data_IF_299558492570
#
_entry.id   IF_299558492570
#
_cell.length_a   1.000
_cell.length_b   1.000
_cell.length_c   1.000
_cell.angle_alpha   90.00
_cell.angle_beta   90.00
_cell.angle_gamma   90.00
#
_symmetry.space_group_name_H-M   'P 1'
#
loop_
_entity.id
_entity.type
_entity.pdbx_description
1 polymer ?
#
# COMPACT_ATOMS: atom_id res chain seq x y z
N UNK A 1 0.66 25.14 -5.50
CA UNK A 1 0.32 24.91 -4.27
C UNK A 1 0.33 23.00 -4.14
N UNK A 2 1.76 22.57 -3.41
CA UNK A 2 1.49 21.28 -3.34
C UNK A 2 0.52 20.50 -2.62
N UNK A 3 -0.81 19.94 -3.00
CA UNK A 3 -1.55 19.41 -3.12
C UNK A 3 -0.79 18.03 -1.60
N UNK A 4 -1.43 17.80 -0.34
CA UNK A 4 -0.93 16.72 0.08
C UNK A 4 -1.10 15.70 -0.55
N UNK A 5 -0.67 14.73 -0.57
CA UNK A 5 -1.14 13.04 -1.05
C UNK A 5 -1.92 12.36 -0.27
N UNK A 6 -3.15 12.44 -0.15
CA UNK A 6 -4.25 12.31 0.58
C UNK A 6 -4.80 10.52 0.19
N UNK A 7 -5.09 9.87 1.01
CA UNK A 7 -5.60 8.82 0.76
C UNK A 7 -6.57 8.64 -0.22
N UNK A 8 -7.89 9.13 0.70
CA UNK A 8 -9.53 9.80 -0.40
C UNK A 8 -9.17 10.50 -1.47
N UNK A 9 -8.06 11.31 -1.67
CA UNK A 9 -7.73 12.16 -2.96
C UNK A 9 -7.26 11.02 -4.05
N UNK A 10 -6.45 10.15 -3.42
CA UNK A 10 -5.44 9.22 -4.77
C UNK A 10 -6.62 7.65 -5.21
N UNK A 11 -6.97 7.47 -4.14
CA UNK A 11 -8.66 6.52 -4.37
C UNK A 11 -9.37 7.13 -5.27
N UNK A 12 -9.87 8.36 -5.07
CA UNK A 12 -10.83 8.48 -5.85
C UNK A 12 -10.38 8.75 -7.52
N UNK A 13 -8.98 9.28 -7.42
CA UNK A 13 -8.34 9.72 -8.83
C UNK A 13 -8.07 8.29 -9.42
N UNK A 14 -7.65 6.92 -8.79
CA UNK A 14 -7.53 5.93 -9.29
C UNK A 14 -8.84 5.08 -9.69
N UNK A 15 -9.61 5.11 -8.91
CA UNK A 15 -11.36 4.61 -9.39
C UNK A 15 -11.29 5.29 -10.93
N UNK A 16 -11.20 6.43 -11.34
CA UNK A 16 -11.25 7.60 -12.31
C UNK A 16 -10.26 6.47 -13.38
N UNK A 17 -8.80 6.31 -13.17
CA UNK A 17 -8.19 5.66 -14.27
C UNK A 17 -8.77 4.34 -14.51
N UNK A 18 -9.09 3.49 -13.58
CA UNK A 18 -9.25 2.24 -13.57
C UNK A 18 -10.76 1.91 -14.33
N UNK A 19 -11.98 2.60 -13.93
CA UNK A 19 -13.14 3.24 -15.25
C UNK A 19 -12.51 3.27 -16.46
N UNK A 20 -11.53 4.60 -16.99
CA UNK A 20 -11.20 4.82 -18.35
C UNK A 20 -11.03 3.65 -18.37
N UNK A 21 -9.70 2.82 -17.78
CA UNK A 21 -8.44 1.63 -18.53
C UNK A 21 -9.98 0.45 -19.17
N UNK A 22 -10.83 0.33 -17.96
CA UNK A 22 -11.66 -0.77 -18.16
C UNK A 22 -12.67 -0.61 -19.29
N UNK A 23 -12.75 0.52 -19.64
CA UNK A 23 -14.11 0.66 -20.67
C UNK A 23 -13.28 0.41 -21.89
N UNK A 24 -11.69 0.31 -22.53
CA UNK A 24 -11.16 0.35 -23.45
C UNK A 24 -10.48 -0.71 -23.06
N UNK A 25 -10.09 -1.51 -22.15
CA UNK A 25 -9.26 -3.00 -22.39
C UNK A 25 -10.16 -4.13 -21.51
N UNK A 26 -10.24 -5.37 -22.85
CA UNK A 26 -10.80 -6.50 -21.63
C UNK A 26 -9.93 -6.85 -20.57
N UNK A 27 -8.50 -6.72 -20.59
CA UNK A 27 -7.33 -7.22 -19.71
C UNK A 27 -6.99 -5.97 -19.08
N UNK A 28 -6.89 -5.88 -17.71
CA UNK A 28 -6.61 -5.00 -16.69
C UNK A 28 -5.98 -4.91 -15.32
N UNK A 29 -4.47 -4.83 -15.31
CA UNK A 29 -3.67 -5.29 -14.57
C UNK A 29 -3.46 -4.28 -13.27
N UNK A 30 -3.19 -4.59 -12.48
CA UNK A 30 -2.39 -3.53 -11.48
C UNK A 30 -0.98 -3.69 -11.12
N UNK A 31 0.01 -2.80 -11.29
CA UNK A 31 1.07 -2.71 -10.13
C UNK A 31 0.98 -1.72 -9.23
N UNK A 32 1.28 -1.98 -7.78
CA UNK A 32 1.57 -0.93 -6.78
C UNK A 32 2.97 -1.20 -5.99
N UNK A 33 3.43 0.17 -5.81
CA UNK A 33 4.51 -0.11 -4.78
C UNK A 33 4.32 0.63 -3.43
N UNK A 34 4.59 0.48 -2.27
CA UNK A 34 4.74 0.91 -1.13
C UNK A 34 2.99 1.19 -0.92
N UNK A 35 2.97 2.61 -0.45
CA UNK A 35 1.70 3.21 -0.05
C UNK A 35 0.61 3.08 -2.10
N UNK A 36 1.54 3.35 -2.94
CA UNK A 36 0.68 3.03 -4.14
C UNK A 36 -0.29 1.73 -4.09
N UNK A 37 0.89 0.52 -3.54
CA UNK A 37 -0.32 -0.89 -3.41
C UNK A 37 -1.48 -0.39 -2.47
N UNK A 38 -1.32 -0.18 -1.42
CA UNK A 38 -2.65 0.59 -0.49
C UNK A 38 -3.28 1.14 -1.43
N UNK A 39 -3.86 2.25 -2.14
CA UNK A 39 -3.91 3.03 -2.47
C UNK A 39 -4.78 2.00 -3.59
N UNK A 40 -4.14 1.40 -4.37
CA UNK A 40 -4.93 0.20 -5.37
C UNK A 40 -5.73 -0.73 -4.49
N UNK A 41 -5.60 -0.98 -3.57
CA UNK A 41 -6.20 -2.08 -2.40
C UNK A 41 -7.39 -1.56 -2.11
N UNK A 42 -7.42 -0.46 -1.94
CA UNK A 42 -8.95 0.45 -1.45
C UNK A 42 -9.56 0.64 -2.69
N UNK A 43 -8.66 1.20 -3.83
CA UNK A 43 -9.75 1.47 -5.41
C UNK A 43 -9.89 0.24 -6.00
N UNK A 44 -9.16 -0.87 -5.82
CA UNK A 44 -9.09 -2.05 -6.68
C UNK A 44 -10.73 -3.37 -5.92
N UNK A 45 -10.82 -3.02 -4.89
CA UNK A 45 -11.63 -3.92 -3.93
C UNK A 45 -13.03 -3.99 -5.27
N UNK A 46 -13.08 -5.72 -4.78
CA UNK A 46 -14.24 -6.05 -6.03
C UNK A 46 -14.17 -5.89 -7.29
N UNK A 47 -13.33 -5.03 -7.79
CA UNK A 47 -13.11 -5.02 -9.19
C UNK A 47 -12.52 -5.99 -10.10
N UNK A 48 -12.91 -7.20 -10.96
CA UNK A 48 -11.93 -7.94 -11.61
C UNK A 48 -10.75 -7.19 -12.38
N UNK A 49 -9.66 -7.85 -11.79
CA UNK A 49 -8.65 -7.57 -12.35
C UNK A 49 -7.76 -8.58 -12.72
N UNK A 50 -6.83 -9.00 -14.20
CA UNK A 50 -6.11 -9.59 -14.34
C UNK A 50 -5.08 -10.43 -13.43
N UNK A 51 -4.37 -9.46 -12.92
CA UNK A 51 -3.30 -9.83 -12.08
C UNK A 51 -3.26 -8.49 -11.19
N UNK A 52 -2.85 -8.58 -9.75
CA UNK A 52 -1.79 -7.35 -9.50
C UNK A 52 -0.51 -8.23 -8.95
N UNK A 53 0.27 -6.80 -9.07
CA UNK A 53 2.00 -6.99 -9.14
C UNK A 53 2.10 -6.13 -7.43
N UNK A 54 2.89 -6.33 -6.48
CA UNK A 54 2.78 -5.83 -5.16
C UNK A 54 4.28 -5.66 -5.13
N UNK A 55 4.65 -4.50 -5.04
CA UNK A 55 6.55 -4.29 -4.88
C UNK A 55 6.65 -3.33 -2.86
N UNK A 56 7.12 -4.28 -1.56
CA UNK A 56 6.65 -3.34 -0.90
C UNK A 56 5.51 -2.89 -0.33
N UNK A 57 4.54 -3.94 -0.22
CA UNK A 57 3.32 -3.28 -0.06
C UNK A 57 2.82 -3.09 1.39
N UNK A 58 2.69 -1.35 1.09
CA UNK A 58 1.67 -1.06 2.73
C UNK A 58 -0.09 -2.00 2.72
N UNK A 59 0.01 -2.42 3.34
CA UNK A 59 -1.34 -3.56 3.38
C UNK A 59 -2.22 -3.20 4.29
N UNK A 60 -1.66 -2.32 5.59
CA UNK A 60 -2.42 -1.71 6.82
C UNK A 60 -1.97 -0.44 6.98
N UNK A 61 -2.40 1.06 6.39
CA UNK A 61 -2.21 1.81 6.53
C UNK A 61 -2.29 2.45 8.18
N UNK A 62 -3.63 1.86 8.39
CA UNK A 62 -4.18 2.28 9.95
C UNK A 62 -2.79 1.89 11.05
N UNK A 63 -2.81 0.69 10.93
CA UNK A 63 -1.70 0.39 11.75
C UNK A 63 -0.39 1.09 12.00
N UNK A 64 0.02 1.85 10.63
CA UNK A 64 1.37 2.27 10.37
C UNK A 64 1.11 4.09 10.98
N UNK A 65 -0.06 4.34 11.41
CA UNK A 65 -0.56 5.68 11.05
C UNK A 65 -0.26 5.64 13.34
N UNK A 66 -0.93 4.37 13.51
CA UNK A 66 -1.37 4.16 14.90
C UNK A 66 0.21 3.96 15.85
N UNK A 67 0.71 3.07 14.65
CA UNK A 67 2.18 3.20 14.89
C UNK A 67 3.29 4.26 15.64
N UNK A 68 2.83 5.49 14.73
CA UNK A 68 3.45 6.61 14.72
C UNK A 68 2.86 7.32 15.77
N UNK A 69 1.49 7.22 15.84
CA UNK A 69 0.77 7.77 16.80
C UNK A 69 1.30 7.58 17.95
N UNK A 70 1.79 6.08 18.56
CA UNK A 70 2.53 5.63 19.67
C UNK A 70 3.58 6.02 20.13
N UNK A 71 4.27 6.36 18.71
CA UNK A 71 5.82 6.79 18.94
C UNK A 71 6.13 8.56 19.47
N UNK A 72 5.14 8.82 19.10
CA UNK A 72 4.86 10.64 19.17
C UNK A 72 4.00 10.62 20.38
N UNK A 73 3.57 10.02 21.01
CA UNK A 73 2.45 10.01 22.07
C UNK A 73 1.32 10.92 21.79
N UNK A 74 0.68 10.89 20.39
CA UNK A 74 -0.38 11.21 19.86
C UNK A 74 -1.64 10.40 20.08
N UNK A 75 -2.72 10.95 20.87
CA UNK A 75 -3.80 10.28 20.99
C UNK A 75 -4.70 10.65 19.71
N UNK A 76 -5.71 9.63 19.38
CA UNK A 76 -6.96 9.70 18.60
C UNK A 76 -7.50 11.08 19.13
N UNK A 77 -7.71 11.21 20.38
CA UNK A 77 -8.34 12.44 20.76
C UNK A 77 -7.97 13.83 20.65
N UNK A 78 -6.35 13.83 20.69
CA UNK A 78 -5.84 14.86 20.54
C UNK A 78 -5.78 15.13 18.83
N UNK A 79 -5.34 14.04 17.89
CA UNK A 79 -5.18 14.46 16.38
C UNK A 79 -6.62 14.72 16.11
N UNK A 80 -7.61 14.47 16.73
CA UNK A 80 -9.20 15.05 16.25
C UNK A 80 -9.18 16.55 16.46
N UNK A 81 -8.37 16.66 17.65
CA UNK A 81 -8.50 18.14 17.97
C UNK A 81 -8.19 19.22 17.53
N UNK A 82 -6.83 18.61 17.04
CA UNK A 82 -5.95 19.71 16.66
C UNK A 82 -5.92 19.63 14.85
N UNK A 83 -6.85 18.16 14.18
CA UNK A 83 -6.48 17.93 13.11
C UNK A 83 -5.65 17.78 12.04
N UNK A 84 -4.10 17.99 12.52
CA UNK A 84 -3.22 17.86 12.16
C UNK A 84 -1.81 17.88 13.22
N UNK A 85 -1.19 17.13 12.59
CA UNK A 85 0.19 17.23 13.85
C UNK A 85 1.43 16.75 13.45
N UNK A 86 1.78 17.74 12.53
CA UNK A 86 3.40 17.49 12.38
C UNK A 86 4.22 16.56 13.27
N UNK A 87 5.26 15.90 13.19
CA UNK A 87 6.08 14.52 14.11
C UNK A 87 7.56 15.04 13.34
N UNK A 88 8.62 15.12 14.14
CA UNK A 88 9.87 15.24 14.32
C UNK A 88 10.79 14.35 13.24
N UNK A 89 10.25 13.39 12.41
CA UNK A 89 10.69 12.36 11.17
C UNK A 89 9.90 13.24 9.56
N UNK A 90 9.51 14.34 9.50
CA UNK A 90 9.06 15.02 9.22
C UNK A 90 7.92 14.86 7.98
N UNK A 91 6.95 13.48 8.82
CA UNK A 91 5.64 13.13 8.68
C UNK A 91 4.40 13.97 9.24
N UNK A 92 3.33 14.43 8.70
CA UNK A 92 2.65 15.12 9.13
C UNK A 92 1.61 13.83 9.33
N UNK A 93 0.54 13.77 11.05
CA UNK A 93 -0.75 12.85 10.97
C UNK A 93 -1.71 14.19 10.98
N UNK A 94 -2.82 13.41 10.14
CA UNK A 94 -4.20 14.20 9.89
C UNK A 94 -4.57 13.28 10.46
N UNK A 95 -6.17 13.67 10.84
CA UNK A 95 -7.35 13.07 11.71
C UNK A 95 -8.15 12.60 10.18
N UNK A 96 -8.37 13.11 9.49
CA UNK A 96 -9.42 13.12 7.77
C UNK A 96 -8.80 11.62 7.31
N UNK A 97 -7.03 11.97 7.23
CA UNK A 97 -6.43 10.56 6.94
C UNK A 97 -6.96 9.73 7.53
N UNK A 98 -6.38 9.32 8.65
CA UNK A 98 -6.58 9.04 10.17
C UNK A 98 -7.76 7.50 10.09
N UNK A 99 -9.19 8.79 10.01
CA UNK A 99 -10.53 8.23 9.97
C UNK A 99 -10.93 7.39 8.93
N UNK A 100 -10.59 8.34 7.67
CA UNK A 100 -10.62 7.85 6.36
C UNK A 100 -10.26 5.97 6.48
N UNK A 101 -8.83 5.77 6.52
CA UNK A 101 -8.21 4.22 6.62
C UNK A 101 -9.03 3.41 7.67
N UNK A 102 -9.32 4.23 8.74
CA UNK A 102 -10.73 3.38 9.60
C UNK A 102 -11.71 2.53 9.62
N UNK A 103 -11.98 3.68 8.41
CA UNK A 103 -13.35 3.34 7.88
C UNK A 103 -13.51 2.71 6.78
N UNK A 104 -12.48 2.64 5.79
CA UNK A 104 -12.13 2.05 5.14
C UNK A 104 -11.37 1.06 5.51
N UNK A 105 -11.32 -0.14 6.30
CA UNK A 105 -10.38 -0.96 5.78
C UNK A 105 -10.73 -1.93 4.44
N UNK A 106 -9.64 -2.96 4.33
CA UNK A 106 -9.12 -3.71 3.17
C UNK A 106 -9.56 -5.54 3.61
N UNK A 107 -11.15 -5.53 3.37
CA UNK A 107 -11.74 -6.97 3.80
C UNK A 107 -11.76 -7.96 3.11
N UNK A 108 -11.44 -7.63 1.58
CA UNK A 108 -12.08 -8.65 0.63
C UNK A 108 -11.11 -8.03 -0.89
N UNK A 109 -10.26 -9.09 -1.18
CA UNK A 109 -9.43 -8.81 -2.15
C UNK A 109 -9.54 -10.50 -2.79
N UNK A 110 -9.51 -10.31 -4.09
CA UNK A 110 -10.08 -11.19 -5.00
C UNK A 110 -9.04 -11.67 -6.29
N UNK A 111 -8.46 -10.69 -6.57
CA UNK A 111 -7.34 -10.18 -7.65
C UNK A 111 -6.43 -11.06 -7.43
N UNK A 112 -5.86 -11.67 -9.09
CA UNK A 112 -4.78 -12.79 -8.44
C UNK A 112 -3.63 -11.93 -8.13
N UNK A 113 -2.80 -12.53 -7.18
CA UNK A 113 -1.80 -11.24 -6.48
C UNK A 113 -0.53 -11.56 -6.38
N UNK A 114 0.69 -11.22 -6.89
CA UNK A 114 1.91 -11.56 -6.37
C UNK A 114 2.68 -10.92 -5.68
N UNK A 115 3.58 -10.82 -4.83
CA UNK A 115 3.53 -9.94 -3.75
C UNK A 115 5.13 -10.13 -3.81
N UNK A 116 6.72 -9.04 -4.08
CA UNK A 116 7.83 -8.76 -3.86
C UNK A 116 7.99 -8.17 -2.61
N UNK A 117 8.57 -8.74 -1.26
CA UNK A 117 9.02 -7.52 0.00
C UNK A 117 10.65 -8.33 -0.19
N UNK A 118 10.95 -7.49 0.79
CA UNK A 118 12.52 -7.41 1.19
C UNK A 118 12.68 -8.17 2.46
N UNK A 119 13.72 -8.99 2.77
CA UNK A 119 13.52 -9.28 4.14
C UNK A 119 14.23 -8.43 5.76
N UNK A 120 14.63 -7.28 4.78
CA UNK A 120 15.16 -5.89 5.24
C UNK A 120 14.65 -4.55 5.22
N UNK A 121 13.11 -4.63 5.27
CA UNK A 121 11.85 -3.40 4.77
C UNK A 121 12.01 -3.55 6.41
N UNK A 122 11.96 -2.03 6.44
CA UNK A 122 11.61 -1.70 8.31
C UNK A 122 10.97 -0.88 8.67
N UNK A 123 10.22 -0.87 6.83
CA UNK A 123 9.23 0.19 6.64
C UNK A 123 7.62 -0.14 6.41
N UNK A 124 7.25 -1.23 5.63
CA UNK A 124 6.35 -2.20 5.75
C UNK A 124 6.56 -3.51 6.39
N UNK A 125 5.64 -3.88 7.51
CA UNK A 125 5.67 -4.26 8.30
C UNK A 125 5.23 -5.90 7.50
N UNK A 126 6.85 -6.67 7.55
CA UNK A 126 7.14 -8.14 6.84
C UNK A 126 5.91 -8.99 7.49
N UNK A 127 5.44 -8.99 8.94
CA UNK A 127 4.57 -9.99 9.19
C UNK A 127 2.69 -9.50 9.20
N UNK A 128 2.87 -7.79 8.73
CA UNK A 128 1.38 -7.68 7.94
C UNK A 128 1.20 -8.17 6.71
N UNK A 129 1.89 -7.92 6.05
CA UNK A 129 2.32 -8.84 4.41
C UNK A 129 1.96 -10.14 4.55
N UNK A 130 2.89 -10.69 5.55
CA UNK A 130 2.25 -12.13 5.36
C UNK A 130 0.74 -12.32 5.42
N UNK A 131 0.25 -12.05 6.59
CA UNK A 131 -0.71 -11.88 6.88
C UNK A 131 -1.85 -11.82 6.10
N UNK A 132 -1.48 -10.42 5.39
CA UNK A 132 -2.20 -9.93 4.36
C UNK A 132 -2.28 -11.07 3.35
N UNK A 133 -1.31 -11.77 2.68
CA UNK A 133 -0.79 -13.06 1.53
C UNK A 133 -1.39 -14.08 1.66
N UNK A 134 -1.40 -14.40 3.01
CA UNK A 134 -2.34 -16.02 3.53
C UNK A 134 -3.70 -15.52 3.25
N UNK A 135 -4.18 -14.04 3.98
CA UNK A 135 -5.46 -14.06 4.08
C UNK A 135 -6.29 -14.51 2.81
N UNK A 136 -5.73 -13.53 1.78
CA UNK A 136 -5.74 -13.54 0.88
C UNK A 136 -5.49 -14.47 -0.51
N UNK A 137 -4.67 -15.47 -0.26
CA UNK A 137 -4.14 -16.40 -1.28
C UNK A 137 -3.20 -15.92 -2.30
N UNK A 138 -2.48 -14.78 -1.95
CA UNK A 138 -1.57 -14.09 -2.56
C UNK A 138 0.03 -14.92 -2.66
N UNK A 139 0.63 -14.90 -3.49
CA UNK A 139 1.86 -15.18 -3.91
C UNK A 139 2.92 -14.14 -3.46
N UNK A 140 3.68 -14.54 -2.14
CA UNK A 140 4.57 -14.05 -1.31
C UNK A 140 6.29 -14.59 -1.96
N UNK A 141 6.49 -14.00 -2.86
CA UNK A 141 8.33 -13.68 -2.49
C UNK A 141 8.81 -12.79 -1.77
N UNK A 142 10.01 -13.10 -1.08
CA UNK A 142 10.52 -12.09 -0.37
C UNK A 142 11.77 -12.43 -1.03
N UNK A 143 12.82 -11.43 -1.14
CA UNK A 143 14.35 -11.28 -1.36
C UNK A 143 15.07 -11.25 0.22
N UNK A 144 15.96 -12.19 0.60
CA UNK A 144 16.41 -12.38 1.92
C UNK A 144 18.16 -10.81 1.58
N UNK A 145 17.75 -10.02 2.59
CA UNK A 145 18.44 -8.86 2.79
C UNK A 145 18.27 -7.71 1.72
N UNK A 146 16.47 -7.90 1.09
CA UNK A 146 15.97 -6.90 0.33
C UNK A 146 15.87 -5.92 0.94
N UNK A 147 15.67 -4.49 0.76
CA UNK A 147 15.20 -3.52 1.35
C UNK A 147 14.17 -3.02 0.91
N UNK A 148 13.61 -2.09 1.65
CA UNK A 148 11.85 -1.39 0.80
C UNK A 148 12.21 -0.90 -0.31
N UNK A 149 13.06 -0.43 -0.94
CA UNK A 149 13.79 0.67 -1.78
C UNK A 149 14.89 -0.66 -2.51
N UNK A 150 14.46 -0.98 -3.70
CA UNK A 150 14.75 -2.40 -4.69
C UNK A 150 15.75 -1.08 -5.24
N UNK A 151 16.83 -1.07 -5.10
CA UNK A 151 17.59 0.24 -5.72
C UNK A 151 19.15 -0.32 -5.94
N UNK A 152 19.57 -1.54 -5.21
CA UNK A 152 21.27 -2.01 -5.48
C UNK A 152 21.04 -2.36 -6.97
N UNK A 153 22.10 -2.84 -7.78
CA UNK A 153 22.10 -3.81 -9.02
C UNK A 153 21.58 -5.14 -8.63
N UNK A 154 22.03 -5.66 -7.52
CA UNK A 154 21.42 -7.06 -7.52
C UNK A 154 19.61 -7.21 -6.99
N UNK A 155 19.18 -6.33 -6.45
CA UNK A 155 18.12 -5.99 -5.93
C UNK A 155 16.99 -5.49 -7.31
N UNK A 156 17.84 -4.63 -8.11
CA UNK A 156 16.95 -4.51 -9.54
C UNK A 156 17.10 -5.88 -10.55
N UNK A 157 17.85 -6.71 -10.61
CA UNK A 157 18.39 -7.58 -11.37
C UNK A 157 17.04 -8.64 -10.95
N UNK A 158 16.83 -9.09 -9.24
CA UNK A 158 16.12 -9.52 -8.78
C UNK A 158 14.63 -9.48 -9.32
N UNK A 159 14.38 -8.49 -8.84
CA UNK A 159 12.72 -7.69 -9.18
C UNK A 159 12.61 -7.52 -10.63
N UNK A 160 13.35 -7.41 -11.39
CA UNK A 160 13.11 -7.89 -12.94
C UNK A 160 13.14 -8.93 -13.62
N UNK A 161 13.52 -10.02 -12.81
CA UNK A 161 13.32 -11.55 -12.75
C UNK A 161 12.11 -11.95 -12.40
N UNK A 162 11.68 -11.49 -11.13
CA UNK A 162 10.60 -11.62 -10.57
C UNK A 162 9.38 -11.25 -11.16
N UNK A 163 9.39 -9.67 -12.07
CA UNK A 163 8.47 -9.57 -12.93
C UNK A 163 8.25 -10.21 -13.99
N UNK A 164 9.03 -10.29 -14.79
CA UNK A 164 8.94 -11.74 -15.46
C UNK A 164 8.54 -12.85 -15.81
N UNK A 165 8.28 -13.35 -14.64
CA UNK A 165 8.07 -14.33 -13.97
C UNK A 165 6.25 -14.37 -13.30
N UNK A 166 5.79 -13.33 -13.37
CA UNK A 166 4.51 -13.44 -13.03
C UNK A 166 3.90 -11.81 -13.82
N UNK A 167 4.25 -11.46 -14.75
CA UNK A 167 3.61 -11.11 -16.40
C UNK A 167 2.82 -12.08 -16.90
#
# INVERSE_FOLDING_TARGET
>A
EDTPCKVQTCVWELCGVLRYARERWKRVGFFGCSMGAYFGLLACQGLPLERCLFLSPVVDMQKIIEGMMAQFHVTPGRLRAEGEIPTPIGQTLYWDYYRYVSEHPVTRWDAPTAILCGSGDDMSGRGDIQAFAERFHCKLDVLEGGEHYFHTPGQLAYYEGWLKRNL
#
